data_IF_793634938634
#
_entry.id   IF_793634938634
#
_cell.length_a   1.000
_cell.length_b   1.000
_cell.length_c   1.000
_cell.angle_alpha   90.00
_cell.angle_beta   90.00
_cell.angle_gamma   90.00
#
_symmetry.space_group_name_H-M   'P 1'
#
loop_
_entity.id
_entity.type
_entity.pdbx_description
1 polymer ?
2 branched ?
3 non-polymer ?
4 water ?
#
# COMPACT_ATOMS: atom_id res chain seq x y z
N UNK A 1 -23.43 2.95 4.07
CA UNK A 1 -23.68 1.49 3.89
C UNK A 1 -24.12 0.85 5.19
N UNK A 2 -24.71 -0.34 5.04
CA UNK A 2 -25.17 -1.10 6.18
C UNK A 2 -23.97 -1.88 6.71
N UNK A 3 -24.08 -2.35 7.95
CA UNK A 3 -23.00 -3.08 8.58
C UNK A 3 -23.10 -4.58 8.64
N UNK A 4 -23.36 -5.21 7.52
CA UNK A 4 -23.42 -6.65 7.48
C UNK A 4 -22.44 -7.03 6.42
N UNK A 5 -22.29 -8.31 6.14
CA UNK A 5 -21.35 -8.69 5.13
C UNK A 5 -21.89 -8.35 3.78
N UNK A 6 -21.00 -8.18 2.84
CA UNK A 6 -21.39 -7.84 1.49
C UNK A 6 -20.72 -8.75 0.49
N UNK A 7 -21.34 -9.90 0.24
CA UNK A 7 -20.78 -10.82 -0.73
C UNK A 7 -20.67 -10.08 -2.09
N UNK A 8 -20.28 -10.79 -3.15
CA UNK A 8 -20.07 -10.16 -4.47
C UNK A 8 -21.17 -9.30 -5.02
N UNK A 9 -22.37 -9.86 -5.08
CA UNK A 9 -23.49 -9.12 -5.59
C UNK A 9 -23.54 -7.72 -4.93
N UNK A 10 -24.00 -7.68 -3.68
CA UNK A 10 -24.13 -6.44 -2.96
C UNK A 10 -22.95 -5.47 -2.84
N UNK A 11 -21.74 -6.00 -2.73
CA UNK A 11 -20.57 -5.14 -2.62
C UNK A 11 -20.40 -4.48 -3.98
N UNK A 12 -20.41 -5.33 -5.01
CA UNK A 12 -20.30 -4.88 -6.40
C UNK A 12 -21.32 -3.77 -6.55
N UNK A 13 -22.56 -4.13 -6.24
CA UNK A 13 -23.67 -3.21 -6.29
C UNK A 13 -23.21 -1.87 -5.71
N UNK A 14 -23.04 -1.84 -4.38
CA UNK A 14 -22.60 -0.66 -3.65
C UNK A 14 -21.68 0.20 -4.48
N UNK A 15 -20.58 -0.43 -4.85
CA UNK A 15 -19.56 0.21 -5.66
C UNK A 15 -20.20 0.92 -6.85
N UNK A 16 -20.71 0.15 -7.81
CA UNK A 16 -21.35 0.67 -9.00
C UNK A 16 -22.24 1.87 -8.66
N UNK A 17 -22.99 1.73 -7.56
CA UNK A 17 -23.87 2.78 -7.14
C UNK A 17 -23.04 3.96 -6.70
N UNK A 18 -22.00 3.76 -5.88
CA UNK A 18 -21.16 4.90 -5.44
C UNK A 18 -20.63 5.56 -6.70
N UNK A 19 -20.49 4.74 -7.74
CA UNK A 19 -20.00 5.14 -9.05
C UNK A 19 -20.90 6.21 -9.65
N UNK A 20 -22.20 5.93 -9.65
CA UNK A 20 -23.23 6.83 -10.16
C UNK A 20 -23.43 8.05 -9.27
N UNK A 21 -23.98 7.82 -8.08
CA UNK A 21 -24.24 8.89 -7.12
C UNK A 21 -23.09 9.85 -6.83
N UNK A 22 -21.85 9.48 -7.14
CA UNK A 22 -20.71 10.37 -6.87
C UNK A 22 -19.66 10.51 -7.97
N UNK A 23 -20.01 10.17 -9.22
CA UNK A 23 -19.08 10.25 -10.35
C UNK A 23 -18.14 11.48 -10.36
N UNK A 24 -18.58 12.58 -9.75
CA UNK A 24 -17.77 13.79 -9.68
C UNK A 24 -16.43 13.60 -8.99
N UNK A 25 -16.32 12.59 -8.14
CA UNK A 25 -15.09 12.36 -7.42
C UNK A 25 -14.75 10.89 -7.16
N UNK A 26 -15.29 10.02 -8.01
CA UNK A 26 -15.02 8.59 -7.90
C UNK A 26 -14.92 7.99 -9.30
N UNK A 27 -14.32 6.79 -9.37
CA UNK A 27 -14.17 6.03 -10.62
C UNK A 27 -13.94 4.58 -10.21
N UNK A 28 -14.71 3.67 -10.80
CA UNK A 28 -14.62 2.25 -10.52
C UNK A 28 -14.20 1.51 -11.78
N UNK A 29 -13.22 0.60 -11.66
CA UNK A 29 -12.80 -0.21 -12.80
C UNK A 29 -12.36 -1.57 -12.32
N UNK A 30 -11.76 -2.37 -13.21
CA UNK A 30 -11.30 -3.68 -12.80
C UNK A 30 -9.93 -4.02 -13.40
N UNK A 31 -8.94 -4.29 -12.55
CA UNK A 31 -7.64 -4.58 -13.06
C UNK A 31 -7.53 -6.02 -13.57
N UNK A 32 -8.61 -6.78 -13.47
CA UNK A 32 -8.54 -8.14 -13.97
C UNK A 32 -9.65 -8.99 -13.42
N UNK A 33 -9.53 -10.32 -13.57
CA UNK A 33 -10.55 -11.24 -13.05
C UNK A 33 -9.92 -12.45 -12.37
N UNK A 34 -10.59 -12.97 -11.35
CA UNK A 34 -10.07 -14.12 -10.63
C UNK A 34 -9.99 -15.30 -11.58
N UNK A 35 -9.67 -16.47 -11.06
CA UNK A 35 -9.61 -17.64 -11.90
C UNK A 35 -11.04 -18.12 -12.02
N UNK A 36 -11.99 -17.31 -11.53
CA UNK A 36 -13.40 -17.69 -11.60
C UNK A 36 -14.22 -16.64 -12.31
N UNK A 37 -13.56 -15.68 -12.92
CA UNK A 37 -14.31 -14.66 -13.63
C UNK A 37 -14.87 -13.58 -12.73
N UNK A 38 -14.46 -13.60 -11.46
CA UNK A 38 -14.91 -12.58 -10.50
C UNK A 38 -14.13 -11.31 -10.78
N UNK A 39 -14.74 -10.17 -10.49
CA UNK A 39 -14.07 -8.92 -10.76
C UNK A 39 -13.21 -8.29 -9.68
N UNK A 40 -12.08 -7.76 -10.13
CA UNK A 40 -11.17 -7.14 -9.21
C UNK A 40 -11.40 -5.65 -9.23
N UNK A 41 -12.54 -5.25 -8.68
CA UNK A 41 -12.92 -3.85 -8.66
C UNK A 41 -12.04 -2.98 -7.82
N UNK A 42 -11.79 -1.78 -8.29
CA UNK A 42 -11.01 -0.81 -7.55
C UNK A 42 -11.87 0.43 -7.62
N UNK A 43 -11.85 1.22 -6.56
CA UNK A 43 -12.61 2.45 -6.58
C UNK A 43 -11.64 3.55 -6.22
N UNK A 44 -11.52 4.55 -7.08
CA UNK A 44 -10.60 5.62 -6.79
C UNK A 44 -11.39 6.79 -6.33
N UNK A 45 -10.85 7.52 -5.39
CA UNK A 45 -11.53 8.67 -4.85
C UNK A 45 -10.58 9.83 -4.93
N UNK A 46 -10.93 10.85 -5.68
CA UNK A 46 -10.04 11.98 -5.78
C UNK A 46 -10.76 13.15 -6.38
N UNK A 47 -10.11 14.31 -6.34
CA UNK A 47 -10.69 15.53 -6.89
C UNK A 47 -10.93 15.29 -8.38
N UNK A 48 -9.90 14.83 -9.08
CA UNK A 48 -10.07 14.53 -10.47
C UNK A 48 -9.85 13.05 -10.61
N UNK A 49 -10.83 12.22 -10.26
CA UNK A 49 -10.63 10.76 -10.41
C UNK A 49 -10.46 10.35 -11.87
N UNK A 50 -9.95 9.14 -12.09
CA UNK A 50 -9.73 8.59 -13.46
C UNK A 50 -8.36 8.90 -14.12
N UNK A 51 -7.68 9.93 -13.68
CA UNK A 51 -6.40 10.26 -14.27
C UNK A 51 -5.36 10.76 -13.27
N UNK A 52 -4.21 10.11 -13.25
CA UNK A 52 -3.21 10.57 -12.33
C UNK A 52 -2.98 12.02 -12.70
N UNK A 53 -2.57 12.82 -11.72
CA UNK A 53 -2.29 14.21 -11.97
C UNK A 53 -0.96 14.59 -11.32
N UNK A 54 -0.04 15.14 -12.09
CA UNK A 54 1.25 15.59 -11.59
C UNK A 54 1.08 16.28 -10.23
N UNK A 55 1.83 15.86 -9.21
CA UNK A 55 1.70 16.55 -7.94
C UNK A 55 0.86 15.86 -6.90
N UNK A 56 -0.31 15.36 -7.28
CA UNK A 56 -1.16 14.65 -6.33
C UNK A 56 -0.67 13.20 -6.31
N UNK A 57 -0.23 12.71 -5.14
CA UNK A 57 0.27 11.35 -4.97
C UNK A 57 -0.83 10.30 -5.03
N UNK A 58 -0.47 9.12 -5.52
CA UNK A 58 -1.38 7.98 -5.63
C UNK A 58 -1.31 7.13 -4.34
N UNK A 59 -2.48 6.63 -3.91
CA UNK A 59 -2.56 5.81 -2.69
C UNK A 59 -3.53 4.63 -2.81
N UNK A 60 -3.13 3.47 -2.26
CA UNK A 60 -4.01 2.31 -2.31
C UNK A 60 -4.16 1.48 -1.05
N UNK A 61 -5.26 0.76 -1.05
CA UNK A 61 -5.62 -0.10 0.03
C UNK A 61 -6.11 -1.36 -0.63
N UNK A 62 -5.32 -2.41 -0.56
CA UNK A 62 -5.76 -3.67 -1.14
C UNK A 62 -6.12 -4.46 0.11
N UNK A 63 -7.16 -5.29 0.03
CA UNK A 63 -7.62 -6.07 1.17
C UNK A 63 -8.29 -7.33 0.66
N UNK A 64 -8.49 -8.28 1.56
CA UNK A 64 -9.17 -9.54 1.31
C UNK A 64 -8.42 -10.51 0.44
N UNK A 65 -7.10 -10.36 0.31
CA UNK A 65 -6.31 -11.29 -0.51
C UNK A 65 -6.35 -12.74 0.06
N UNK A 66 -6.73 -12.83 1.33
CA UNK A 66 -6.90 -14.12 1.97
C UNK A 66 -8.42 -14.26 2.08
N UNK A 67 -8.96 -15.15 1.25
CA UNK A 67 -10.40 -15.38 1.22
C UNK A 67 -11.08 -15.02 2.51
N UNK A 68 -10.93 -15.91 3.49
CA UNK A 68 -11.55 -15.76 4.80
C UNK A 68 -11.28 -14.53 5.67
N UNK A 69 -10.27 -13.72 5.36
CA UNK A 69 -9.99 -12.54 6.19
C UNK A 69 -10.88 -11.38 5.77
N UNK A 70 -12.09 -11.37 6.35
CA UNK A 70 -13.15 -10.41 6.06
C UNK A 70 -13.24 -9.01 6.67
N UNK A 71 -12.59 -8.73 7.80
CA UNK A 71 -12.75 -7.39 8.38
C UNK A 71 -12.38 -6.25 7.45
N UNK A 72 -11.24 -6.43 6.77
CA UNK A 72 -10.73 -5.42 5.87
C UNK A 72 -11.61 -5.25 4.65
N UNK A 73 -12.25 -6.33 4.21
CA UNK A 73 -13.12 -6.27 3.06
C UNK A 73 -14.15 -5.23 3.45
N UNK A 74 -14.72 -5.41 4.63
CA UNK A 74 -15.75 -4.52 5.10
C UNK A 74 -15.28 -3.15 5.52
N UNK A 75 -14.06 -3.04 6.04
CA UNK A 75 -13.57 -1.72 6.45
C UNK A 75 -13.36 -0.84 5.21
N UNK A 76 -12.84 -1.44 4.14
CA UNK A 76 -12.59 -0.71 2.89
C UNK A 76 -13.86 -0.22 2.22
N UNK A 77 -14.94 -1.01 2.27
CA UNK A 77 -16.17 -0.54 1.66
C UNK A 77 -16.65 0.65 2.46
N UNK A 78 -16.65 0.47 3.78
CA UNK A 78 -17.08 1.51 4.70
C UNK A 78 -16.16 2.74 4.65
N UNK A 79 -14.88 2.52 4.40
CA UNK A 79 -13.98 3.66 4.31
C UNK A 79 -14.48 4.43 3.11
N UNK A 80 -14.63 3.72 2.00
CA UNK A 80 -15.13 4.25 0.73
C UNK A 80 -16.30 5.22 0.90
N UNK A 81 -17.37 4.71 1.52
CA UNK A 81 -18.54 5.52 1.77
C UNK A 81 -18.11 6.76 2.55
N UNK A 82 -17.55 6.56 3.73
CA UNK A 82 -17.08 7.67 4.56
C UNK A 82 -16.59 8.83 3.71
N UNK A 83 -15.55 8.56 2.94
CA UNK A 83 -14.94 9.55 2.07
C UNK A 83 -15.97 10.22 1.19
N UNK A 84 -16.61 9.49 0.26
CA UNK A 84 -17.59 10.20 -0.56
C UNK A 84 -18.55 11.10 0.25
N UNK A 85 -19.20 10.58 1.29
CA UNK A 85 -20.13 11.38 2.08
C UNK A 85 -19.52 12.46 3.01
N UNK A 86 -18.22 12.39 3.27
CA UNK A 86 -17.60 13.38 4.12
C UNK A 86 -17.14 14.52 3.22
N UNK A 87 -16.90 14.18 1.96
CA UNK A 87 -16.43 15.13 0.95
C UNK A 87 -17.42 16.30 0.89
N UNK A 88 -16.89 17.49 1.16
CA UNK A 88 -17.73 18.67 1.15
C UNK A 88 -18.21 19.12 2.51
N UNK A 89 -18.58 18.20 3.39
CA UNK A 89 -19.05 18.62 4.69
C UNK A 89 -17.90 18.72 5.70
N UNK A 90 -17.08 17.68 5.84
CA UNK A 90 -15.98 17.76 6.78
C UNK A 90 -14.82 18.40 6.06
N UNK A 91 -14.30 19.51 6.59
CA UNK A 91 -13.18 20.16 5.92
C UNK A 91 -11.94 19.27 5.82
N UNK A 92 -11.26 19.00 6.95
CA UNK A 92 -10.06 18.19 6.91
C UNK A 92 -10.12 17.07 5.91
N UNK A 93 -11.12 16.19 6.02
CA UNK A 93 -11.21 15.10 5.04
C UNK A 93 -11.33 15.66 3.63
N UNK A 94 -12.15 16.67 3.44
CA UNK A 94 -12.26 17.25 2.11
C UNK A 94 -10.88 17.71 1.60
N UNK A 95 -10.14 18.46 2.43
CA UNK A 95 -8.79 18.92 2.04
C UNK A 95 -8.03 17.69 1.53
N UNK A 96 -8.10 16.59 2.26
CA UNK A 96 -7.42 15.37 1.86
C UNK A 96 -7.93 14.85 0.49
N UNK A 97 -9.22 14.44 0.43
CA UNK A 97 -9.81 13.90 -0.79
C UNK A 97 -9.48 14.77 -1.97
N UNK A 98 -9.30 16.07 -1.72
CA UNK A 98 -8.92 17.00 -2.76
C UNK A 98 -7.49 16.56 -3.09
N UNK A 99 -6.56 16.99 -2.25
CA UNK A 99 -5.11 16.73 -2.35
C UNK A 99 -4.56 15.33 -2.69
N UNK A 100 -5.39 14.29 -2.75
CA UNK A 100 -4.84 12.97 -3.08
C UNK A 100 -5.75 12.17 -3.98
N UNK A 101 -5.25 11.08 -4.53
CA UNK A 101 -6.09 10.21 -5.35
C UNK A 101 -5.96 8.83 -4.72
N UNK A 102 -7.00 8.47 -3.99
CA UNK A 102 -7.10 7.23 -3.22
C UNK A 102 -7.75 6.08 -4.01
N UNK A 103 -7.03 4.97 -4.17
CA UNK A 103 -7.58 3.84 -4.89
C UNK A 103 -7.88 2.78 -3.87
N UNK A 104 -9.09 2.22 -3.91
CA UNK A 104 -9.45 1.18 -2.96
C UNK A 104 -9.85 -0.10 -3.68
N UNK A 105 -9.34 -1.21 -3.14
CA UNK A 105 -9.61 -2.56 -3.64
C UNK A 105 -10.11 -3.39 -2.47
N UNK A 106 -11.42 -3.39 -2.22
CA UNK A 106 -12.06 -4.14 -1.14
C UNK A 106 -11.74 -5.65 -1.10
N UNK A 107 -11.59 -6.30 -2.26
CA UNK A 107 -11.32 -7.74 -2.25
C UNK A 107 -10.50 -8.41 -3.41
N UNK A 108 -9.16 -8.47 -3.25
CA UNK A 108 -8.22 -9.08 -4.21
C UNK A 108 -8.42 -10.58 -4.47
N UNK A 109 -9.14 -11.25 -3.59
CA UNK A 109 -9.40 -12.67 -3.72
C UNK A 109 -10.84 -12.86 -3.29
N UNK A 110 -11.76 -12.65 -4.22
CA UNK A 110 -13.17 -12.81 -3.89
C UNK A 110 -13.66 -14.25 -4.01
N UNK A 111 -13.00 -15.06 -4.84
CA UNK A 111 -13.43 -16.47 -4.94
C UNK A 111 -13.24 -17.11 -3.55
N UNK A 112 -12.14 -16.74 -2.89
CA UNK A 112 -11.88 -17.28 -1.58
C UNK A 112 -12.98 -16.90 -0.63
N UNK A 113 -13.29 -15.61 -0.59
CA UNK A 113 -14.32 -15.14 0.29
C UNK A 113 -15.63 -15.83 0.02
N UNK A 114 -16.08 -15.78 -1.23
CA UNK A 114 -17.35 -16.41 -1.56
C UNK A 114 -17.34 -17.88 -1.15
N UNK A 115 -16.26 -18.57 -1.46
CA UNK A 115 -16.18 -19.98 -1.14
C UNK A 115 -16.69 -20.43 0.23
N UNK A 116 -16.33 -19.70 1.28
CA UNK A 116 -16.74 -20.11 2.65
C UNK A 116 -18.19 -19.79 2.93
N UNK A 117 -18.90 -20.82 3.38
CA UNK A 117 -20.31 -20.70 3.70
C UNK A 117 -20.53 -20.80 5.21
N UNK A 118 -19.56 -21.42 5.90
CA UNK A 118 -19.61 -21.60 7.35
C UNK A 118 -18.45 -20.80 7.96
N UNK A 119 -18.66 -19.50 8.25
CA UNK A 119 -17.71 -18.52 8.82
C UNK A 119 -16.95 -19.02 10.07
N UNK A 120 -15.73 -18.53 10.30
CA UNK A 120 -14.95 -19.04 11.43
C UNK A 120 -13.65 -18.26 11.77
N UNK A 121 -13.22 -18.25 13.03
CA UNK A 121 -12.05 -17.48 13.39
C UNK A 121 -10.64 -17.91 13.01
N UNK A 122 -10.36 -19.20 12.98
CA UNK A 122 -9.02 -19.65 12.61
C UNK A 122 -8.86 -20.40 11.27
N UNK A 123 -9.88 -21.14 10.78
CA UNK A 123 -9.72 -21.85 9.49
C UNK A 123 -10.94 -21.92 8.56
N UNK A 124 -10.70 -22.11 7.26
CA UNK A 124 -11.78 -22.21 6.27
C UNK A 124 -11.36 -22.68 4.86
N UNK A 125 -12.38 -22.80 4.01
CA UNK A 125 -12.26 -23.21 2.63
C UNK A 125 -11.68 -22.05 1.80
N UNK A 126 -11.78 -20.83 2.34
CA UNK A 126 -11.26 -19.65 1.65
C UNK A 126 -9.84 -19.39 2.09
N UNK A 127 -9.28 -18.23 1.72
CA UNK A 127 -7.89 -17.86 2.06
C UNK A 127 -7.07 -17.91 0.80
N UNK A 128 -6.82 -19.13 0.34
CA UNK A 128 -6.07 -19.42 -0.88
C UNK A 128 -6.87 -18.94 -2.09
N UNK A 129 -6.25 -18.80 -3.27
CA UNK A 129 -7.01 -18.39 -4.46
C UNK A 129 -7.66 -19.71 -4.91
N UNK A 130 -8.45 -19.71 -5.99
CA UNK A 130 -9.13 -20.98 -6.35
C UNK A 130 -8.24 -22.18 -6.65
N UNK A 131 -6.97 -21.94 -6.95
CA UNK A 131 -6.04 -23.03 -7.22
C UNK A 131 -5.26 -23.39 -5.97
N UNK A 132 -5.84 -23.06 -4.81
CA UNK A 132 -5.26 -23.38 -3.51
C UNK A 132 -3.96 -22.62 -3.22
N UNK A 133 -3.63 -21.65 -4.05
CA UNK A 133 -2.40 -20.92 -3.80
C UNK A 133 -2.55 -19.79 -2.76
N UNK A 134 -1.47 -19.45 -2.08
CA UNK A 134 -1.54 -18.36 -1.11
C UNK A 134 -1.14 -17.10 -1.86
N UNK A 135 -2.10 -16.22 -2.04
CA UNK A 135 -1.79 -15.03 -2.78
C UNK A 135 -0.72 -14.15 -2.16
N UNK A 136 -0.38 -14.36 -0.89
CA UNK A 136 0.67 -13.52 -0.34
C UNK A 136 1.97 -14.27 -0.23
N UNK A 137 2.05 -15.37 -0.97
CA UNK A 137 3.26 -16.18 -1.03
C UNK A 137 3.55 -16.37 -2.52
N UNK A 138 2.80 -15.64 -3.35
CA UNK A 138 2.84 -15.76 -4.80
C UNK A 138 3.49 -14.67 -5.66
N UNK A 139 4.18 -13.72 -5.08
CA UNK A 139 4.82 -12.69 -5.90
C UNK A 139 6.33 -12.97 -6.04
N UNK A 140 6.99 -12.30 -6.98
CA UNK A 140 8.43 -12.49 -7.16
C UNK A 140 9.13 -12.11 -5.85
N UNK A 141 10.23 -12.77 -5.53
CA UNK A 141 10.91 -12.46 -4.28
C UNK A 141 12.35 -11.99 -4.42
N UNK A 142 12.64 -10.78 -3.94
CA UNK A 142 14.00 -10.22 -4.03
C UNK A 142 15.00 -10.98 -3.18
N UNK A 143 14.57 -12.10 -2.59
CA UNK A 143 15.47 -12.84 -1.73
C UNK A 143 15.81 -14.30 -2.08
N UNK A 144 14.85 -15.04 -2.63
CA UNK A 144 15.09 -16.45 -2.96
C UNK A 144 14.05 -16.92 -3.97
N UNK A 145 14.47 -17.24 -5.19
CA UNK A 145 13.51 -17.67 -6.19
C UNK A 145 12.20 -18.22 -5.66
N UNK A 146 11.12 -17.52 -5.98
CA UNK A 146 9.80 -17.96 -5.56
C UNK A 146 9.11 -18.57 -6.76
N UNK A 147 9.90 -19.27 -7.56
CA UNK A 147 9.38 -19.92 -8.73
C UNK A 147 8.05 -20.59 -8.34
N UNK A 148 6.94 -20.01 -8.78
CA UNK A 148 5.64 -20.58 -8.47
C UNK A 148 4.71 -20.10 -9.56
N UNK A 149 3.58 -20.76 -9.72
CA UNK A 149 2.64 -20.38 -10.75
C UNK A 149 2.02 -19.02 -10.43
N UNK A 150 2.51 -17.94 -11.06
CA UNK A 150 1.94 -16.61 -10.78
C UNK A 150 0.47 -16.72 -11.11
N UNK A 151 -0.38 -16.30 -10.19
CA UNK A 151 -1.83 -16.42 -10.37
C UNK A 151 -2.51 -15.19 -10.97
N UNK A 152 -3.69 -15.38 -11.57
CA UNK A 152 -4.46 -14.30 -12.18
C UNK A 152 -4.47 -13.04 -11.36
N UNK A 153 -4.83 -13.20 -10.09
CA UNK A 153 -4.89 -12.04 -9.21
C UNK A 153 -3.52 -11.46 -9.02
N UNK A 154 -2.54 -12.31 -8.76
CA UNK A 154 -1.19 -11.85 -8.56
C UNK A 154 -0.74 -11.01 -9.75
N UNK A 155 -0.99 -11.56 -10.94
CA UNK A 155 -0.61 -10.88 -12.18
C UNK A 155 -1.42 -9.57 -12.38
N UNK A 156 -2.75 -9.65 -12.31
CA UNK A 156 -3.60 -8.48 -12.44
C UNK A 156 -2.96 -7.35 -11.67
N UNK A 157 -2.71 -7.61 -10.39
CA UNK A 157 -2.10 -6.62 -9.52
C UNK A 157 -0.73 -6.17 -9.99
N UNK A 158 0.13 -7.10 -10.38
CA UNK A 158 1.45 -6.65 -10.83
C UNK A 158 1.32 -5.58 -11.92
N UNK A 159 0.50 -5.86 -12.93
CA UNK A 159 0.27 -4.91 -14.02
C UNK A 159 -0.33 -3.64 -13.44
N UNK A 160 -1.40 -3.80 -12.67
CA UNK A 160 -2.08 -2.66 -12.05
C UNK A 160 -1.07 -1.80 -11.33
N UNK A 161 -0.13 -2.44 -10.67
CA UNK A 161 0.87 -1.72 -9.93
C UNK A 161 1.73 -0.97 -10.90
N UNK A 162 1.61 -1.34 -12.16
CA UNK A 162 2.37 -0.71 -13.23
C UNK A 162 1.60 0.47 -13.79
N UNK A 163 0.28 0.36 -13.76
CA UNK A 163 -0.59 1.41 -14.28
C UNK A 163 -0.47 2.78 -13.60
N UNK A 164 0.01 2.84 -12.36
CA UNK A 164 0.14 4.14 -11.74
C UNK A 164 1.38 4.27 -10.87
N UNK A 165 1.76 5.51 -10.62
CA UNK A 165 2.92 5.72 -9.79
C UNK A 165 2.48 5.74 -8.34
N UNK A 166 2.12 4.56 -7.84
CA UNK A 166 1.68 4.44 -6.46
C UNK A 166 2.80 4.81 -5.51
N UNK A 167 2.48 5.70 -4.58
CA UNK A 167 3.46 6.18 -3.62
C UNK A 167 3.38 5.47 -2.30
N UNK A 168 2.16 5.37 -1.76
CA UNK A 168 1.94 4.72 -0.46
C UNK A 168 0.81 3.74 -0.45
N UNK A 169 1.05 2.59 0.16
CA UNK A 169 0.06 1.52 0.19
C UNK A 169 -0.14 0.82 1.55
N UNK A 170 -0.88 -0.29 1.52
CA UNK A 170 -1.13 -1.11 2.71
C UNK A 170 -2.21 -2.14 2.41
N UNK A 171 -1.85 -3.43 2.45
CA UNK A 171 -2.81 -4.51 2.17
C UNK A 171 -3.36 -5.09 3.48
N UNK A 172 -4.67 -5.06 3.65
CA UNK A 172 -5.32 -5.48 4.87
C UNK A 172 -5.52 -6.98 5.08
N UNK A 173 -5.31 -7.40 6.34
CA UNK A 173 -5.42 -8.81 6.78
C UNK A 173 -6.09 -8.98 8.13
N UNK A 174 -6.47 -10.23 8.42
CA UNK A 174 -7.07 -10.57 9.69
C UNK A 174 -6.45 -11.86 10.24
N UNK A 175 -6.45 -12.05 11.55
CA UNK A 175 -5.86 -13.25 12.13
C UNK A 175 -4.91 -12.91 13.28
N UNK A 176 -4.61 -11.62 13.36
CA UNK A 176 -3.75 -11.10 14.38
C UNK A 176 -4.18 -9.66 14.39
N UNK A 177 -3.66 -8.91 15.34
CA UNK A 177 -4.01 -7.52 15.46
C UNK A 177 -2.68 -6.79 15.62
N UNK A 178 -2.04 -6.47 14.50
CA UNK A 178 -0.75 -5.77 14.50
C UNK A 178 -0.51 -5.19 13.11
N UNK A 179 0.41 -4.24 13.03
CA UNK A 179 0.76 -3.59 11.79
C UNK A 179 2.17 -4.01 11.45
N UNK A 180 2.33 -4.87 10.44
CA UNK A 180 3.65 -5.38 10.07
C UNK A 180 4.35 -4.63 8.93
N UNK A 181 5.59 -4.16 9.14
CA UNK A 181 6.28 -3.43 8.06
C UNK A 181 7.39 -4.32 7.47
N UNK A 182 7.97 -3.96 6.31
CA UNK A 182 9.02 -4.78 5.69
C UNK A 182 10.40 -4.86 6.29
N UNK A 183 11.23 -5.79 5.81
CA UNK A 183 10.87 -6.73 4.74
C UNK A 183 10.24 -7.93 5.40
N UNK A 184 9.41 -8.66 4.66
CA UNK A 184 8.78 -9.83 5.23
C UNK A 184 9.71 -11.00 5.07
N UNK A 185 10.75 -10.81 4.26
CA UNK A 185 11.73 -11.84 4.02
C UNK A 185 13.09 -11.19 4.19
N UNK A 186 14.13 -11.98 4.39
CA UNK A 186 15.44 -11.38 4.57
C UNK A 186 16.66 -12.21 4.23
N UNK A 187 17.82 -11.63 4.51
CA UNK A 187 19.09 -12.26 4.23
C UNK A 187 20.04 -11.72 5.27
N UNK A 188 21.10 -12.48 5.55
CA UNK A 188 22.11 -12.08 6.54
C UNK A 188 22.52 -10.59 6.38
N UNK A 189 22.64 -10.15 5.12
CA UNK A 189 23.01 -8.78 4.79
C UNK A 189 22.03 -7.79 5.36
N UNK A 190 20.80 -8.23 5.54
CA UNK A 190 19.73 -7.41 6.09
C UNK A 190 19.59 -7.73 7.58
N UNK A 191 20.28 -8.81 8.00
CA UNK A 191 20.25 -9.24 9.40
C UNK A 191 19.26 -10.31 9.77
N UNK A 192 19.18 -11.37 8.97
CA UNK A 192 18.24 -12.44 9.24
C UNK A 192 18.61 -13.16 10.50
N UNK A 193 19.89 -13.08 10.87
CA UNK A 193 20.38 -13.74 12.07
C UNK A 193 20.00 -13.02 13.37
N UNK A 194 19.45 -11.81 13.24
CA UNK A 194 19.00 -11.08 14.42
C UNK A 194 17.50 -11.16 14.43
N UNK A 195 17.00 -11.91 13.45
CA UNK A 195 15.58 -12.10 13.31
C UNK A 195 15.01 -10.73 12.99
N UNK A 196 15.65 -10.06 12.05
CA UNK A 196 15.19 -8.76 11.63
C UNK A 196 15.70 -8.52 10.23
N UNK A 197 14.82 -8.01 9.38
CA UNK A 197 15.17 -7.70 7.99
C UNK A 197 14.79 -6.24 7.79
N UNK A 198 15.80 -5.38 7.79
CA UNK A 198 15.54 -3.97 7.64
C UNK A 198 15.69 -3.37 6.22
N UNK A 199 14.86 -2.33 5.95
CA UNK A 199 14.86 -1.61 4.68
C UNK A 199 15.71 -0.36 4.77
N UNK A 200 16.03 0.24 3.61
CA UNK A 200 16.83 1.46 3.59
C UNK A 200 16.09 2.53 4.36
N UNK A 201 14.76 2.41 4.34
CA UNK A 201 13.88 3.35 5.03
C UNK A 201 13.14 2.69 6.21
N UNK A 202 13.88 2.08 7.13
CA UNK A 202 13.23 1.41 8.25
C UNK A 202 12.55 2.43 9.16
N UNK A 203 13.07 3.65 9.15
CA UNK A 203 12.48 4.68 9.98
C UNK A 203 11.12 5.12 9.48
N UNK A 204 11.01 5.39 8.18
CA UNK A 204 9.72 5.79 7.67
C UNK A 204 8.79 4.60 7.84
N UNK A 205 9.22 3.38 7.52
CA UNK A 205 8.30 2.24 7.71
C UNK A 205 7.88 2.10 9.17
N UNK A 206 8.81 2.26 10.09
CA UNK A 206 8.42 2.18 11.49
C UNK A 206 7.42 3.31 11.79
N UNK A 207 7.75 4.55 11.45
CA UNK A 207 6.82 5.63 11.71
C UNK A 207 5.44 5.32 11.11
N UNK A 208 5.42 4.73 9.92
CA UNK A 208 4.17 4.37 9.24
C UNK A 208 3.33 3.30 9.98
N UNK A 209 3.98 2.29 10.54
CA UNK A 209 3.27 1.24 11.24
C UNK A 209 2.66 1.86 12.49
N UNK A 210 3.49 2.63 13.19
CA UNK A 210 3.06 3.28 14.39
C UNK A 210 1.95 4.25 14.10
N UNK A 211 2.01 4.90 12.95
CA UNK A 211 0.96 5.86 12.66
C UNK A 211 -0.37 5.17 12.78
N UNK A 212 -0.52 4.08 12.03
CA UNK A 212 -1.76 3.35 12.01
C UNK A 212 -2.18 2.74 13.32
N UNK A 213 -1.28 1.98 13.92
CA UNK A 213 -1.60 1.32 15.19
C UNK A 213 -1.82 2.28 16.35
N UNK A 214 -1.04 3.35 16.44
CA UNK A 214 -1.19 4.29 17.53
C UNK A 214 -2.65 4.71 17.63
N UNK A 215 -3.33 4.73 16.49
CA UNK A 215 -4.73 5.11 16.39
C UNK A 215 -5.74 3.99 16.52
N UNK A 216 -5.27 2.77 16.76
CA UNK A 216 -6.18 1.65 16.92
C UNK A 216 -6.09 1.25 18.39
N UNK A 217 -7.12 1.59 19.16
CA UNK A 217 -7.20 1.30 20.59
C UNK A 217 -6.77 -0.10 20.94
N UNK A 218 -7.21 -1.07 20.16
CA UNK A 218 -6.86 -2.44 20.47
C UNK A 218 -5.54 -2.86 19.88
N UNK A 219 -5.26 -2.39 18.67
CA UNK A 219 -4.02 -2.76 18.02
C UNK A 219 -2.91 -2.21 18.84
N UNK A 220 -3.20 -1.13 19.55
CA UNK A 220 -2.21 -0.47 20.40
C UNK A 220 -1.97 -1.21 21.71
N UNK A 221 -2.97 -1.98 22.14
CA UNK A 221 -2.92 -2.79 23.39
C UNK A 221 -1.74 -3.74 23.40
N UNK A 222 -1.41 -4.29 22.24
CA UNK A 222 -0.29 -5.21 22.18
C UNK A 222 -0.64 -6.57 22.75
N UNK A 223 -1.25 -6.61 23.93
CA UNK A 223 -1.65 -7.87 24.57
C UNK A 223 -3.13 -7.94 24.22
N UNK A 224 -3.44 -8.51 23.06
CA UNK A 224 -4.81 -8.55 22.59
C UNK A 224 -5.36 -9.87 22.04
N UNK A 225 -4.61 -10.57 21.19
CA UNK A 225 -5.10 -11.83 20.63
C UNK A 225 -4.75 -13.06 21.45
N UNK A 226 -5.77 -13.85 21.76
CA UNK A 226 -5.60 -15.05 22.57
C UNK A 226 -4.75 -16.13 21.95
N UNK A 227 -5.37 -16.97 21.14
CA UNK A 227 -4.64 -18.06 20.53
C UNK A 227 -3.47 -17.57 19.64
N UNK A 228 -3.21 -16.27 19.64
CA UNK A 228 -2.13 -15.74 18.81
C UNK A 228 -0.99 -15.06 19.56
N UNK A 229 0.08 -14.77 18.83
CA UNK A 229 1.21 -14.05 19.39
C UNK A 229 0.82 -12.59 19.40
N UNK A 230 1.45 -11.82 20.27
CA UNK A 230 1.15 -10.40 20.34
C UNK A 230 2.41 -9.53 20.30
N UNK A 231 2.23 -8.26 19.97
CA UNK A 231 3.35 -7.34 19.83
C UNK A 231 3.17 -6.11 20.70
N UNK A 232 4.25 -5.36 20.95
CA UNK A 232 4.20 -4.14 21.77
C UNK A 232 3.91 -2.90 20.93
N UNK A 233 2.87 -2.16 21.28
CA UNK A 233 2.50 -0.98 20.52
C UNK A 233 1.83 -1.40 19.24
N UNK A 234 1.73 -2.71 19.06
CA UNK A 234 1.09 -3.25 17.89
C UNK A 234 1.87 -3.15 16.60
N UNK A 235 3.16 -2.93 16.66
CA UNK A 235 3.90 -2.84 15.43
C UNK A 235 5.03 -3.83 15.53
N UNK A 236 5.52 -4.26 14.36
CA UNK A 236 6.60 -5.23 14.30
C UNK A 236 7.16 -5.32 12.88
N UNK A 237 8.38 -5.88 12.78
CA UNK A 237 9.00 -6.10 11.49
C UNK A 237 8.42 -7.42 10.99
N UNK A 238 8.41 -7.59 9.67
CA UNK A 238 7.84 -8.78 9.07
C UNK A 238 8.58 -10.04 9.45
N UNK A 239 9.90 -9.97 9.33
CA UNK A 239 10.81 -11.06 9.63
C UNK A 239 10.77 -11.40 11.12
N UNK A 240 10.95 -10.39 11.99
CA UNK A 240 10.90 -10.61 13.43
C UNK A 240 9.61 -11.33 13.78
N UNK A 241 8.70 -11.38 12.81
CA UNK A 241 7.44 -12.06 13.05
C UNK A 241 7.49 -13.42 12.41
N UNK A 242 7.74 -13.44 11.12
CA UNK A 242 7.77 -14.68 10.37
C UNK A 242 8.20 -14.43 8.94
N UNK A 243 9.41 -14.85 8.61
CA UNK A 243 9.99 -14.70 7.28
C UNK A 243 8.92 -15.11 6.31
N UNK A 244 8.45 -14.17 5.51
CA UNK A 244 7.41 -14.44 4.54
C UNK A 244 7.96 -14.39 3.14
N UNK A 245 7.93 -15.51 2.44
CA UNK A 245 8.48 -15.52 1.08
C UNK A 245 7.44 -15.22 0.01
N UNK A 246 7.79 -14.27 -0.86
CA UNK A 246 6.90 -13.88 -1.93
C UNK A 246 5.60 -13.18 -1.55
N UNK A 247 5.72 -12.10 -0.78
CA UNK A 247 4.54 -11.36 -0.36
C UNK A 247 4.41 -10.03 -1.07
N UNK A 248 3.17 -9.54 -1.20
CA UNK A 248 2.91 -8.28 -1.89
C UNK A 248 3.65 -7.09 -1.30
N UNK A 249 3.73 -7.03 0.02
CA UNK A 249 4.42 -5.94 0.70
C UNK A 249 5.84 -5.77 0.15
N UNK A 250 6.59 -6.86 0.10
CA UNK A 250 7.98 -6.81 -0.38
C UNK A 250 8.07 -6.38 -1.84
N UNK A 251 7.11 -6.85 -2.61
CA UNK A 251 7.06 -6.56 -4.02
C UNK A 251 6.96 -5.04 -4.20
N UNK A 252 5.82 -4.48 -3.81
CA UNK A 252 5.55 -3.06 -3.92
C UNK A 252 6.74 -2.18 -3.66
N UNK A 253 7.55 -2.58 -2.70
CA UNK A 253 8.71 -1.81 -2.29
C UNK A 253 9.96 -2.05 -3.10
N UNK A 254 10.08 -3.25 -3.65
CA UNK A 254 11.26 -3.62 -4.40
C UNK A 254 11.13 -3.25 -5.85
N UNK A 255 10.05 -3.70 -6.45
CA UNK A 255 9.81 -3.51 -7.88
C UNK A 255 8.75 -2.49 -8.31
N UNK A 256 7.93 -2.04 -7.38
CA UNK A 256 6.87 -1.12 -7.74
C UNK A 256 7.09 0.27 -7.24
N UNK A 257 8.21 0.48 -6.58
CA UNK A 257 8.54 1.80 -6.07
C UNK A 257 7.63 2.41 -4.99
N UNK A 258 6.67 1.65 -4.43
CA UNK A 258 5.84 2.22 -3.37
C UNK A 258 5.93 1.46 -2.03
N UNK A 259 5.62 2.15 -0.93
CA UNK A 259 5.70 1.60 0.41
C UNK A 259 4.44 0.90 0.86
N UNK A 260 4.47 -0.42 1.07
CA UNK A 260 3.25 -1.11 1.56
C UNK A 260 3.59 -1.68 2.92
N UNK A 261 2.66 -1.70 3.88
CA UNK A 261 2.90 -2.34 5.18
C UNK A 261 1.66 -3.20 5.30
N UNK A 262 1.62 -4.12 6.26
CA UNK A 262 0.48 -5.05 6.39
C UNK A 262 -0.36 -4.75 7.62
N UNK A 263 -1.64 -4.55 7.43
CA UNK A 263 -2.41 -4.27 8.60
C UNK A 263 -3.16 -5.52 9.03
N UNK A 264 -2.87 -6.03 10.22
CA UNK A 264 -3.56 -7.21 10.75
C UNK A 264 -4.65 -6.62 11.64
N UNK A 265 -5.84 -6.46 11.07
CA UNK A 265 -6.90 -5.78 11.76
C UNK A 265 -7.84 -6.51 12.67
N UNK A 266 -7.77 -7.83 12.68
CA UNK A 266 -8.64 -8.60 13.57
C UNK A 266 -8.00 -9.91 14.01
N UNK A 267 -8.21 -10.28 15.27
CA UNK A 267 -7.69 -11.54 15.77
C UNK A 267 -8.47 -12.62 15.01
N UNK A 268 -9.79 -12.56 15.15
CA UNK A 268 -10.70 -13.50 14.52
C UNK A 268 -10.83 -13.21 13.04
N UNK A 269 -10.24 -14.08 12.22
CA UNK A 269 -10.22 -13.93 10.77
C UNK A 269 -11.55 -13.65 10.06
N UNK A 270 -12.64 -14.22 10.56
CA UNK A 270 -13.96 -14.02 9.96
C UNK A 270 -15.01 -13.85 11.05
N UNK A 271 -14.95 -12.72 11.79
CA UNK A 271 -15.85 -12.34 12.90
C UNK A 271 -17.33 -12.24 12.58
N UNK A 272 -18.21 -12.28 13.58
CA UNK A 272 -19.64 -12.18 13.32
C UNK A 272 -20.07 -10.77 12.90
N UNK A 273 -21.08 -10.65 12.04
CA UNK A 273 -21.56 -9.36 11.52
C UNK A 273 -21.76 -8.28 12.57
N UNK A 274 -22.36 -8.68 13.67
CA UNK A 274 -22.64 -7.76 14.75
C UNK A 274 -21.40 -6.98 15.27
N UNK A 275 -20.21 -7.38 14.84
CA UNK A 275 -18.98 -6.74 15.29
C UNK A 275 -18.36 -5.69 14.37
N UNK A 276 -18.88 -5.56 13.16
CA UNK A 276 -18.34 -4.63 12.22
C UNK A 276 -18.40 -3.16 12.72
N UNK A 277 -19.56 -2.72 13.21
CA UNK A 277 -19.60 -1.35 13.68
C UNK A 277 -18.38 -1.08 14.52
N UNK A 278 -18.04 -2.02 15.40
CA UNK A 278 -16.88 -1.82 16.27
C UNK A 278 -15.55 -1.84 15.54
N UNK A 279 -15.51 -2.67 14.50
CA UNK A 279 -14.32 -2.78 13.69
C UNK A 279 -14.19 -1.49 12.94
N UNK A 280 -15.28 -1.03 12.36
CA UNK A 280 -15.21 0.22 11.65
C UNK A 280 -14.69 1.21 12.69
N UNK A 281 -15.34 1.23 13.85
CA UNK A 281 -14.97 2.16 14.90
C UNK A 281 -13.51 2.17 15.34
N UNK A 282 -12.92 1.00 15.60
CA UNK A 282 -11.52 0.98 16.04
C UNK A 282 -10.53 1.14 14.90
N UNK A 283 -10.99 1.46 13.69
CA UNK A 283 -10.08 1.65 12.57
C UNK A 283 -10.22 2.95 11.81
N UNK A 284 -11.42 3.50 11.77
CA UNK A 284 -11.70 4.78 11.13
C UNK A 284 -10.49 5.68 11.13
N UNK A 285 -10.22 6.31 12.27
CA UNK A 285 -9.09 7.22 12.39
C UNK A 285 -7.75 6.67 11.90
N UNK A 286 -7.56 5.37 12.00
CA UNK A 286 -6.31 4.79 11.56
C UNK A 286 -6.17 4.76 10.04
N UNK A 287 -7.24 4.39 9.33
CA UNK A 287 -7.18 4.40 7.86
C UNK A 287 -6.88 5.85 7.45
N UNK A 288 -7.69 6.79 7.92
CA UNK A 288 -7.48 8.19 7.54
C UNK A 288 -6.06 8.71 7.85
N UNK A 289 -5.58 8.53 9.08
CA UNK A 289 -4.25 9.03 9.44
C UNK A 289 -3.13 8.43 8.61
N UNK A 290 -3.38 7.23 8.11
CA UNK A 290 -2.40 6.48 7.31
C UNK A 290 -2.34 7.05 5.91
N UNK A 291 -3.50 7.12 5.27
CA UNK A 291 -3.63 7.69 3.92
C UNK A 291 -2.88 9.00 3.97
N UNK A 292 -3.30 9.83 4.91
CA UNK A 292 -2.74 11.16 5.11
C UNK A 292 -1.23 11.20 5.07
N UNK A 293 -0.59 10.05 5.28
CA UNK A 293 0.88 9.99 5.33
C UNK A 293 1.54 10.00 3.96
N UNK A 294 0.70 9.87 2.93
CA UNK A 294 1.16 9.85 1.55
C UNK A 294 1.84 11.18 1.24
N UNK A 295 1.82 12.10 2.21
CA UNK A 295 2.42 13.41 2.03
C UNK A 295 3.67 13.63 2.84
N UNK A 296 4.43 12.59 3.16
CA UNK A 296 5.66 12.83 3.93
C UNK A 296 6.78 13.18 2.96
N UNK A 297 7.79 13.90 3.42
CA UNK A 297 8.92 14.23 2.55
C UNK A 297 8.78 15.20 1.39
N UNK A 298 9.41 14.86 0.26
CA UNK A 298 9.39 15.69 -0.95
C UNK A 298 8.92 15.01 -2.21
N UNK A 299 8.58 15.86 -3.19
CA UNK A 299 8.10 15.42 -4.50
C UNK A 299 8.43 16.53 -5.50
N UNK A 300 8.28 16.23 -6.77
CA UNK A 300 8.56 17.22 -7.79
C UNK A 300 8.87 16.48 -9.07
N UNK A 301 9.31 17.20 -10.11
CA UNK A 301 9.68 16.52 -11.34
C UNK A 301 11.04 17.05 -11.74
N UNK A 302 11.68 16.36 -12.68
CA UNK A 302 13.03 16.67 -13.14
C UNK A 302 13.15 16.99 -14.62
N UNK A 303 13.68 18.17 -14.94
CA UNK A 303 13.88 18.51 -16.36
C UNK A 303 15.31 18.87 -16.72
N UNK A 304 15.62 18.71 -18.00
CA UNK A 304 16.92 19.06 -18.55
C UNK A 304 16.85 20.56 -18.80
N UNK A 305 17.91 21.13 -19.35
CA UNK A 305 17.94 22.57 -19.58
C UNK A 305 16.87 23.12 -20.55
N UNK A 306 16.20 22.25 -21.31
CA UNK A 306 15.15 22.69 -22.25
C UNK A 306 13.80 22.48 -21.58
N UNK A 307 13.82 22.42 -20.25
CA UNK A 307 12.59 22.24 -19.48
C UNK A 307 11.79 21.07 -19.98
N UNK A 308 12.46 19.93 -20.07
CA UNK A 308 11.77 18.73 -20.53
C UNK A 308 11.85 17.64 -19.51
N UNK A 309 10.71 17.24 -18.94
CA UNK A 309 10.76 16.18 -17.94
C UNK A 309 11.51 14.96 -18.46
N UNK A 310 12.62 14.60 -17.80
CA UNK A 310 13.37 13.44 -18.21
C UNK A 310 12.77 12.34 -17.38
N UNK A 311 12.19 11.34 -18.02
CA UNK A 311 11.60 10.24 -17.26
C UNK A 311 12.70 9.22 -16.96
N UNK A 312 12.32 8.08 -16.43
CA UNK A 312 13.28 7.03 -16.15
C UNK A 312 14.62 7.39 -15.47
N UNK A 313 14.72 8.59 -14.94
CA UNK A 313 15.96 8.99 -14.30
C UNK A 313 15.92 8.46 -12.87
N UNK A 314 17.09 8.35 -12.22
CA UNK A 314 17.14 7.89 -10.84
C UNK A 314 17.15 9.07 -9.88
N UNK A 315 16.23 9.08 -8.94
CA UNK A 315 16.23 10.14 -7.95
C UNK A 315 16.06 9.54 -6.56
N UNK A 316 17.15 9.46 -5.80
CA UNK A 316 17.01 8.97 -4.45
C UNK A 316 17.95 9.67 -3.54
N UNK A 317 17.67 9.59 -2.24
CA UNK A 317 18.48 10.25 -1.24
C UNK A 317 19.88 9.67 -1.19
N UNK A 318 20.86 10.47 -0.83
CA UNK A 318 22.26 10.04 -0.81
C UNK A 318 22.55 8.64 -0.29
N UNK A 319 22.16 8.36 0.95
CA UNK A 319 22.41 7.04 1.58
C UNK A 319 21.27 6.01 1.60
N UNK A 320 20.25 6.21 0.76
CA UNK A 320 19.09 5.33 0.67
C UNK A 320 18.94 4.68 -0.70
N UNK A 321 20.01 4.08 -1.20
CA UNK A 321 19.92 3.43 -2.50
C UNK A 321 19.15 2.13 -2.32
N UNK A 322 18.19 1.93 -3.23
CA UNK A 322 17.32 0.76 -3.21
C UNK A 322 17.92 -0.35 -4.04
N UNK A 323 17.59 -1.61 -3.73
CA UNK A 323 18.15 -2.71 -4.49
C UNK A 323 17.86 -2.42 -5.99
N UNK A 324 16.59 -2.22 -6.33
CA UNK A 324 16.24 -1.81 -7.70
C UNK A 324 15.99 -0.36 -7.40
N UNK A 325 16.87 0.53 -7.93
CA UNK A 325 16.88 2.00 -7.78
C UNK A 325 15.64 2.71 -8.27
N UNK A 326 15.17 3.67 -7.46
CA UNK A 326 13.96 4.46 -7.73
C UNK A 326 14.13 5.50 -8.83
N UNK A 327 13.37 5.33 -9.89
CA UNK A 327 13.46 6.25 -11.00
C UNK A 327 12.22 7.15 -11.12
N UNK A 328 12.31 8.20 -11.94
CA UNK A 328 11.18 9.07 -12.14
C UNK A 328 10.11 8.37 -13.00
N UNK A 329 8.91 8.93 -13.05
CA UNK A 329 7.87 8.33 -13.86
C UNK A 329 7.83 8.93 -15.29
N UNK A 330 6.85 8.53 -16.08
CA UNK A 330 6.77 9.04 -17.43
C UNK A 330 6.67 10.55 -17.41
N UNK A 331 6.16 11.11 -16.33
CA UNK A 331 6.06 12.56 -16.27
C UNK A 331 7.29 13.14 -15.62
N UNK A 332 8.32 12.33 -15.50
CA UNK A 332 9.56 12.82 -14.94
C UNK A 332 9.50 13.27 -13.50
N UNK A 333 8.34 13.08 -12.88
CA UNK A 333 8.21 13.47 -11.48
C UNK A 333 8.77 12.36 -10.58
N UNK A 334 9.08 12.75 -9.34
CA UNK A 334 9.63 11.81 -8.38
C UNK A 334 8.97 11.98 -7.01
N UNK A 335 8.74 10.89 -6.31
CA UNK A 335 8.15 10.99 -4.98
C UNK A 335 9.02 10.18 -4.00
N UNK A 336 9.35 10.79 -2.87
CA UNK A 336 10.15 10.09 -1.88
C UNK A 336 9.63 10.29 -0.45
N UNK A 337 8.92 9.29 0.09
CA UNK A 337 8.44 9.43 1.46
C UNK A 337 9.65 9.46 2.41
N UNK A 338 9.79 10.55 3.16
CA UNK A 338 10.88 10.74 4.12
C UNK A 338 10.41 11.39 5.44
N UNK A 339 11.19 11.21 6.50
CA UNK A 339 10.82 11.83 7.77
C UNK A 339 11.45 13.22 7.92
N UNK A 340 10.90 14.04 8.81
CA UNK A 340 11.47 15.37 8.99
C UNK A 340 12.99 15.35 9.18
N UNK A 341 13.71 15.99 8.26
CA UNK A 341 15.14 16.05 8.36
C UNK A 341 15.75 16.62 7.09
N UNK A 342 17.04 16.96 7.17
CA UNK A 342 17.74 17.52 6.01
C UNK A 342 18.36 16.43 5.14
N UNK A 343 18.00 16.44 3.87
CA UNK A 343 18.51 15.46 2.94
C UNK A 343 19.34 16.02 1.77
N UNK A 344 19.84 15.09 0.97
CA UNK A 344 20.65 15.39 -0.19
C UNK A 344 20.19 14.36 -1.18
N UNK A 345 19.66 14.81 -2.30
CA UNK A 345 19.17 13.85 -3.28
C UNK A 345 20.19 13.76 -4.41
N UNK A 346 20.46 12.56 -4.90
CA UNK A 346 21.41 12.38 -6.00
C UNK A 346 20.63 12.08 -7.25
N UNK A 347 20.55 13.08 -8.12
CA UNK A 347 19.83 12.93 -9.37
C UNK A 347 20.84 12.41 -10.38
N UNK A 348 20.67 11.15 -10.74
CA UNK A 348 21.58 10.51 -11.66
C UNK A 348 20.86 10.14 -12.93
N UNK A 349 21.09 10.96 -13.96
CA UNK A 349 20.49 10.75 -15.28
C UNK A 349 21.47 9.91 -16.05
N UNK A 350 20.98 8.83 -16.69
CA UNK A 350 21.83 7.94 -17.47
C UNK A 350 23.01 8.58 -18.16
N UNK A 351 24.18 7.99 -17.90
CA UNK A 351 25.40 8.44 -18.50
C UNK A 351 25.75 9.82 -18.03
N UNK A 352 25.59 10.07 -16.75
CA UNK A 352 25.92 11.37 -16.20
C UNK A 352 26.42 11.30 -14.76
N UNK A 353 27.10 12.36 -14.34
CA UNK A 353 27.58 12.44 -12.99
C UNK A 353 26.33 12.68 -12.19
N UNK A 354 26.19 11.97 -11.06
CA UNK A 354 24.98 12.20 -10.28
C UNK A 354 24.89 13.67 -9.89
N UNK A 355 23.71 14.24 -10.04
CA UNK A 355 23.51 15.63 -9.70
C UNK A 355 23.05 15.79 -8.28
N UNK A 356 23.79 16.58 -7.50
CA UNK A 356 23.40 16.85 -6.14
C UNK A 356 22.33 17.94 -6.16
N UNK A 357 21.41 17.85 -5.21
CA UNK A 357 20.34 18.82 -5.03
C UNK A 357 19.88 18.58 -3.60
N UNK A 358 20.10 19.57 -2.74
CA UNK A 358 19.79 19.46 -1.32
C UNK A 358 18.40 19.98 -0.93
N UNK A 359 17.82 19.30 0.06
CA UNK A 359 16.50 19.64 0.56
C UNK A 359 16.29 19.41 2.06
N UNK A 360 15.75 20.42 2.74
CA UNK A 360 15.44 20.33 4.17
C UNK A 360 13.94 19.99 4.22
N UNK A 361 13.60 18.82 4.75
CA UNK A 361 12.19 18.47 4.82
C UNK A 361 11.61 18.96 6.13
N UNK A 362 10.78 20.01 6.06
CA UNK A 362 10.09 20.72 7.15
C UNK A 362 10.17 20.12 8.54
N UNK A 363 9.03 20.03 9.20
CA UNK A 363 8.97 19.48 10.54
C UNK A 363 7.59 19.73 11.04
N UNK A 364 6.63 19.69 10.12
CA UNK A 364 5.22 19.91 10.38
C UNK A 364 4.67 20.68 9.19
N UNK A 365 3.73 20.05 8.48
CA UNK A 365 3.10 20.69 7.31
C UNK A 365 1.67 21.15 7.61
N UNK A 366 1.35 22.35 7.11
CA UNK A 366 0.04 22.98 7.30
C UNK A 366 -0.95 22.58 6.22
N UNK A 367 -0.43 21.92 5.19
CA UNK A 367 -1.24 21.45 4.07
C UNK A 367 -1.09 19.93 3.98
N UNK A 368 -1.79 19.34 3.01
CA UNK A 368 -1.77 17.90 2.74
C UNK A 368 -1.02 17.62 1.44
N UNK A 369 0.25 18.00 1.40
CA UNK A 369 1.08 17.77 0.23
C UNK A 369 2.49 17.69 0.73
N UNK A 370 3.30 16.84 0.11
CA UNK A 370 4.68 16.73 0.54
C UNK A 370 5.39 18.05 0.20
N UNK A 371 6.71 18.10 0.38
CA UNK A 371 7.45 19.30 0.05
C UNK A 371 7.69 19.23 -1.45
N UNK A 372 7.44 20.34 -2.16
CA UNK A 372 7.67 20.35 -3.60
C UNK A 372 9.05 20.89 -3.89
N UNK A 373 9.77 20.20 -4.78
CA UNK A 373 11.11 20.58 -5.17
C UNK A 373 11.38 20.05 -6.55
N UNK A 374 11.40 20.96 -7.52
CA UNK A 374 11.66 20.62 -8.90
C UNK A 374 13.16 20.68 -9.13
N UNK A 375 13.63 19.87 -10.07
CA UNK A 375 15.04 19.82 -10.35
C UNK A 375 15.39 20.16 -11.81
N UNK A 376 16.23 21.18 -11.96
CA UNK A 376 16.66 21.58 -13.27
C UNK A 376 18.10 21.13 -13.45
N UNK A 377 18.30 20.04 -14.17
CA UNK A 377 19.66 19.60 -14.36
C UNK A 377 20.29 20.65 -15.22
N UNK A 378 21.58 20.91 -15.02
CA UNK A 378 22.32 21.92 -15.79
C UNK A 378 22.81 21.40 -17.15
N UNK A 379 22.07 20.47 -17.75
CA UNK A 379 22.42 19.92 -19.05
C UNK A 379 21.20 19.31 -19.73
N UNK A 380 21.43 18.36 -20.63
CA UNK A 380 20.35 17.73 -21.36
C UNK A 380 20.40 16.21 -21.35
N UNK A 381 19.27 15.57 -21.59
CA UNK A 381 19.23 14.10 -21.62
C UNK A 381 18.76 13.60 -23.00
N UNK A 391 11.09 -1.10 -17.91
CA UNK A 391 12.33 -1.95 -17.80
C UNK A 391 12.74 -2.35 -16.35
N UNK A 392 12.24 -1.60 -15.35
CA UNK A 392 12.52 -1.79 -13.91
C UNK A 392 13.75 -2.66 -13.55
N UNK A 393 13.52 -3.92 -13.20
CA UNK A 393 14.61 -4.82 -12.84
C UNK A 393 14.17 -6.24 -13.00
N UNK A 394 15.08 -7.13 -13.38
CA UNK A 394 14.65 -8.52 -13.54
C UNK A 394 14.00 -8.98 -12.24
N UNK A 395 12.78 -9.49 -12.32
CA UNK A 395 12.11 -9.95 -11.11
C UNK A 395 12.72 -11.28 -10.64
N UNK A 396 13.96 -11.16 -10.19
CA UNK A 396 14.76 -12.28 -9.71
C UNK A 396 15.46 -11.85 -8.42
N UNK A 397 15.55 -12.77 -7.44
CA UNK A 397 16.18 -12.51 -6.14
C UNK A 397 17.41 -11.61 -6.17
N UNK A 398 17.20 -10.29 -6.20
CA UNK A 398 18.31 -9.35 -6.28
C UNK A 398 19.20 -9.35 -5.05
N UNK A 399 18.57 -9.22 -3.88
CA UNK A 399 19.30 -9.18 -2.62
C UNK A 399 20.12 -10.45 -2.38
N UNK A 400 19.62 -11.59 -2.83
CA UNK A 400 20.33 -12.87 -2.66
C UNK A 400 21.79 -12.64 -3.00
N UNK A 401 22.06 -12.53 -4.31
CA UNK A 401 23.41 -12.29 -4.81
C UNK A 401 23.75 -10.81 -4.65
N UNK A 402 23.60 -10.32 -3.41
CA UNK A 402 23.86 -8.92 -3.03
C UNK A 402 24.38 -8.79 -1.57
N UNK A 403 24.74 -6.48 -1.68
#
# INVERSE_FOLDING_TARGET
LDFNYHRQEGMEAFLKTVAQNYSSVTHLHSIGKSVKGRNLWVLVVGRFPKEHRIGIPEFKYVANMHGDETVGRELLLHLIDYLVTSDGKDPEITNLINSTRIHIMPSMNPDGFEAVKKPDCYYSIGRENYNQYDLNRNFPDAFEYNNVSRQPETVAVMKWLKTETFVLSANLHGGALVASYPFDNGVQATGALYSRSLTPDDDVFQYLAHTYASRNPNMKKGDECKNKMNFPNGVTNGYSWYPLQGGMQDYNYIWAQCFEITLELSCCKYPREEKLPSFWNNNKASLIEYIKQVHLGVKGQVFDQNGNPLPNVIVEVQDRKHICPYRTNKYGEYYLLLLPGSYIINVTVPGHDPHITKVIIPEKSQNFSALKKDILLPFQGQLDSIPVSNPSCPMIPLYRNLPDHSAATKPSLFLFLVSLLHIFFK
#
